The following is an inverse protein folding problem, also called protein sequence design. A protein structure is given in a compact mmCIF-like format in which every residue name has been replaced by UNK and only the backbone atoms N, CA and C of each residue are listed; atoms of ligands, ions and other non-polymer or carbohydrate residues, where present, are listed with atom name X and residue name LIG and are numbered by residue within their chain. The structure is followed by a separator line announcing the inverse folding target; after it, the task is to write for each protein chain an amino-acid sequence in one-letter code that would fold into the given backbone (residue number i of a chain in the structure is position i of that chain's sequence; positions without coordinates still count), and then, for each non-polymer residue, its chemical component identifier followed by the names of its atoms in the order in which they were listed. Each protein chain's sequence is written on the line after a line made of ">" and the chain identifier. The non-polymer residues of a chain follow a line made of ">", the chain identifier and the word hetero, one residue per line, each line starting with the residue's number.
data_IF_260785511656
#
_entry.id   IF_260785511656
#
_cell.length_a   1.000
_cell.length_b   1.000
_cell.length_c   1.000
_cell.angle_alpha   90.00
_cell.angle_beta   90.00
_cell.angle_gamma   90.00
#
_symmetry.space_group_name_H-M   'P 1'
#
loop_
_entity.id
_entity.type
_entity.pdbx_description
1 polymer ?
#
# COMPACT_ATOMS: atom_id res chain seq x y z
N UNK A 1 31.92 32.32 -41.41
CA UNK A 1 31.13 31.79 -41.03
C UNK A 1 30.69 30.32 -42.14
N UNK A 2 30.23 29.36 -41.26
CA UNK A 2 29.66 28.01 -42.54
C UNK A 2 27.87 27.67 -41.55
N UNK A 3 27.63 28.45 -42.37
CA UNK A 3 25.89 28.04 -42.39
C UNK A 3 25.65 26.54 -42.47
N UNK A 4 25.46 25.82 -41.36
CA UNK A 4 24.80 24.91 -41.07
C UNK A 4 23.56 25.12 -41.90
N UNK A 5 22.58 23.63 -42.82
CA UNK A 5 21.65 24.08 -43.42
C UNK A 5 20.69 23.55 -42.43
N UNK A 6 19.77 24.63 -42.49
CA UNK A 6 18.63 24.16 -40.90
C UNK A 6 17.71 22.89 -41.28
N UNK A 7 17.92 22.31 -42.39
CA UNK A 7 17.29 20.96 -43.19
C UNK A 7 18.59 19.72 -42.26
N UNK A 8 19.30 19.59 -41.86
CA UNK A 8 20.20 18.96 -41.33
C UNK A 8 19.92 18.69 -39.46
N UNK A 9 19.73 19.93 -38.86
CA UNK A 9 19.39 19.53 -37.51
C UNK A 9 17.99 18.70 -37.23
N UNK A 10 16.90 19.98 -38.17
CA UNK A 10 16.01 18.65 -38.16
C UNK A 10 15.61 17.70 -38.30
N UNK A 11 16.12 17.08 -39.26
CA UNK A 11 17.22 14.79 -39.25
C UNK A 11 17.51 14.80 -37.90
N UNK A 12 18.29 15.38 -37.38
CA UNK A 12 19.20 15.10 -36.67
C UNK A 12 18.16 14.91 -35.50
N UNK A 13 17.61 15.69 -35.19
CA UNK A 13 16.65 15.33 -34.09
C UNK A 13 15.30 14.36 -34.28
N UNK A 14 15.04 14.41 -34.75
CA UNK A 14 14.00 13.33 -35.13
C UNK A 14 14.70 11.46 -35.55
N UNK A 15 15.87 11.57 -35.86
CA UNK A 15 16.94 10.45 -35.51
C UNK A 15 16.84 10.16 -34.30
N UNK A 16 17.40 11.14 -33.34
CA UNK A 16 17.73 10.96 -31.84
C UNK A 16 16.34 10.67 -31.32
N UNK A 17 15.03 11.33 -31.50
CA UNK A 17 13.93 10.74 -31.15
C UNK A 17 13.51 9.06 -31.31
N UNK A 18 13.62 8.78 -32.92
CA UNK A 18 13.25 7.42 -32.81
C UNK A 18 14.35 6.75 -32.76
N UNK A 19 15.79 6.63 -32.48
CA UNK A 19 16.82 6.10 -31.33
C UNK A 19 16.70 5.91 -29.80
N UNK A 20 15.90 7.07 -29.62
CA UNK A 20 15.88 6.76 -27.72
C UNK A 20 14.12 5.92 -27.93
N UNK A 21 13.50 6.11 -28.71
CA UNK A 21 11.97 4.95 -28.40
C UNK A 21 12.71 3.02 -28.78
N UNK A 22 13.62 3.35 -29.92
CA UNK A 22 14.45 1.77 -29.93
C UNK A 22 14.83 1.10 -28.58
N UNK A 23 15.78 2.09 -27.90
CA UNK A 23 16.75 2.17 -26.64
C UNK A 23 15.55 1.30 -25.78
N UNK A 24 14.27 1.54 -25.66
CA UNK A 24 13.49 1.21 -24.49
C UNK A 24 12.69 0.24 -24.68
N UNK A 25 12.37 -0.81 -25.87
CA UNK A 25 12.32 -1.68 -26.65
C UNK A 25 12.76 -3.01 -26.44
N UNK A 26 14.31 -3.14 -26.31
CA UNK A 26 15.49 -4.28 -26.28
C UNK A 26 15.17 -4.36 -25.34
N UNK A 27 14.82 -3.99 -24.43
CA UNK A 27 14.59 -4.17 -22.74
C UNK A 27 13.48 -5.50 -22.01
N UNK A 28 12.61 -5.05 -23.14
CA UNK A 28 11.26 -6.12 -22.76
C UNK A 28 11.12 -7.24 -23.20
N UNK A 29 11.78 -7.85 -24.38
CA UNK A 29 11.72 -9.14 -25.34
C UNK A 29 12.26 -10.04 -24.77
N UNK A 30 12.62 -10.31 -23.75
CA UNK A 30 13.85 -11.76 -23.10
C UNK A 30 13.03 -12.42 -21.68
N UNK A 31 11.97 -12.51 -21.65
CA UNK A 31 11.44 -13.37 -20.49
C UNK A 31 9.87 -13.83 -20.99
N UNK A 32 9.83 -14.40 -22.03
CA UNK A 32 8.06 -15.12 -22.25
C UNK A 32 8.33 -16.11 -22.88
N UNK A 33 9.60 -17.06 -22.97
CA UNK A 33 9.36 -18.65 -23.25
C UNK A 33 9.94 -19.61 -21.88
N UNK A 34 9.47 -20.64 -21.82
CA UNK A 34 9.63 -22.01 -21.28
C UNK A 34 8.55 -22.23 -19.97
N UNK A 35 7.47 -22.79 -19.86
CA UNK A 35 7.10 -23.23 -19.23
C UNK A 35 5.64 -24.12 -19.76
N UNK A 36 5.97 -25.24 -20.87
CA UNK A 36 4.90 -26.16 -20.70
C UNK A 36 5.22 -27.35 -19.70
N UNK A 37 4.04 -27.64 -19.40
CA UNK A 37 3.80 -29.38 -18.68
C UNK A 37 3.84 -28.95 -17.12
N UNK A 38 2.46 -29.96 -16.19
CA UNK A 38 1.98 -30.89 -16.24
C UNK A 38 0.45 -30.80 -15.29
N UNK A 39 -0.91 -30.78 -16.05
CA UNK A 39 -1.59 -31.19 -14.98
C UNK A 39 -1.48 -33.06 -14.24
N UNK A 40 -1.31 -32.18 -12.82
CA UNK A 40 -1.66 -33.16 -11.79
C UNK A 40 -2.61 -33.28 -10.93
N UNK A 41 -3.74 -33.64 -11.25
CA UNK A 41 -4.54 -33.77 -10.61
C UNK A 41 -4.51 -34.02 -8.76
N UNK A 42 -4.36 -33.51 -8.19
CA UNK A 42 -4.11 -33.12 -6.51
C UNK A 42 -5.95 -33.20 -5.79
N UNK A 43 -5.99 -34.50 -5.53
CA UNK A 43 -6.59 -34.60 -4.76
C UNK A 43 -6.31 -33.95 -3.04
N UNK A 44 -7.48 -33.15 -2.67
CA UNK A 44 -7.61 -32.09 -1.90
C UNK A 44 -7.77 -33.09 -0.39
N UNK A 45 -6.65 -33.05 0.33
CA UNK A 45 -6.53 -33.83 1.57
C UNK A 45 -8.01 -32.66 2.64
N UNK A 46 -8.72 -33.30 3.15
CA UNK A 46 -9.35 -32.94 4.65
C UNK A 46 -8.24 -31.39 5.32
N UNK A 47 -8.96 -30.69 5.15
CA UNK A 47 -7.94 -29.82 5.90
C UNK A 47 -7.73 -29.99 7.30
N UNK A 48 -6.89 -30.47 7.87
CA UNK A 48 -6.42 -30.57 9.26
C UNK A 48 -6.27 -28.82 9.47
N UNK A 49 -6.67 -28.03 10.77
CA UNK A 49 -6.60 -27.19 11.33
C UNK A 49 -4.67 -27.44 11.55
N UNK A 50 -3.70 -27.04 10.49
CA UNK A 50 -2.38 -27.27 10.76
C UNK A 50 -2.21 -25.66 11.99
N UNK A 51 -2.11 -25.71 13.23
CA UNK A 51 -1.75 -24.53 14.10
C UNK A 51 -0.67 -24.22 13.45
N UNK A 52 -0.19 -22.67 13.34
CA UNK A 52 0.69 -21.97 13.06
C UNK A 52 2.27 -22.53 13.43
N UNK A 53 3.04 -22.94 13.23
CA UNK A 53 4.36 -23.27 13.61
C UNK A 53 4.54 -22.01 14.75
N UNK A 54 4.70 -22.52 15.72
CA UNK A 54 5.36 -21.47 16.66
C UNK A 54 6.77 -21.60 16.28
N UNK A 55 6.94 -19.82 16.12
CA UNK A 55 8.49 -19.38 15.75
C UNK A 55 9.39 -19.55 17.19
N UNK A 56 9.92 -20.08 17.04
CA UNK A 56 11.11 -20.33 18.67
C UNK A 56 11.42 -18.68 18.54
N UNK A 57 10.96 -18.01 19.89
CA UNK A 57 11.51 -16.85 19.94
C UNK A 57 12.95 -16.23 20.14
N UNK A 58 13.63 -15.18 19.42
CA UNK A 58 14.23 -15.20 19.18
C UNK A 58 15.06 -15.19 20.62
N UNK A 59 14.85 -14.93 21.69
CA UNK A 59 15.18 -15.23 22.96
C UNK A 59 15.57 -16.44 22.99
N UNK A 60 15.13 -17.48 22.49
CA UNK A 60 15.25 -19.12 22.98
C UNK A 60 16.28 -19.29 21.83
N UNK A 61 16.87 -18.19 21.14
CA UNK A 61 18.15 -18.87 20.01
C UNK A 61 19.58 -17.89 20.76
N UNK A 62 19.89 -17.17 21.61
CA UNK A 62 20.68 -16.63 21.81
C UNK A 62 21.08 -16.68 23.50
N UNK A 63 19.94 -17.28 24.36
CA UNK A 63 20.42 -17.52 25.45
C UNK A 63 20.21 -16.69 26.91
N UNK A 64 20.56 -15.45 26.57
CA UNK A 64 20.35 -14.51 27.81
C UNK A 64 20.13 -12.90 27.23
N UNK A 65 18.48 -12.79 27.07
CA UNK A 65 18.44 -11.63 27.61
C UNK A 65 16.96 -11.26 28.38
N UNK A 66 17.49 -10.58 29.44
CA UNK A 66 16.36 -10.36 30.09
C UNK A 66 16.18 -9.14 30.40
N UNK A 67 14.84 -9.02 29.23
CA UNK A 67 14.27 -7.73 29.20
C UNK A 67 13.84 -6.80 30.43
N UNK A 68 14.07 -5.52 30.30
CA UNK A 68 14.41 -4.57 31.05
C UNK A 68 13.10 -3.82 30.47
N UNK A 69 11.59 -4.14 30.76
CA UNK A 69 10.39 -3.76 30.11
C UNK A 69 10.49 -2.15 30.57
N UNK A 70 11.15 -1.57 31.52
CA UNK A 70 11.26 0.00 31.46
C UNK A 70 12.28 0.33 30.20
N UNK A 71 12.77 -0.26 29.65
CA UNK A 71 14.20 -0.28 28.33
C UNK A 71 13.40 -0.29 27.71
N UNK A 72 12.82 -1.19 27.03
CA UNK A 72 11.70 -1.46 25.81
C UNK A 72 10.89 -0.59 26.08
N UNK A 73 10.22 -0.10 26.86
CA UNK A 73 8.66 0.94 26.83
C UNK A 73 9.44 2.28 26.57
N UNK A 74 10.71 2.50 26.81
CA UNK A 74 11.58 4.27 26.64
C UNK A 74 11.91 4.04 24.94
N UNK A 75 12.46 2.79 24.71
CA UNK A 75 12.74 2.97 23.48
C UNK A 75 11.65 3.01 22.37
N UNK A 76 10.48 2.13 22.79
CA UNK A 76 9.44 2.70 22.32
C UNK A 76 8.43 4.14 22.06
N UNK A 77 8.96 4.87 23.13
CA UNK A 77 8.56 5.88 23.54
C UNK A 77 9.18 6.90 22.49
N UNK A 78 10.25 6.76 22.87
CA UNK A 78 11.43 6.94 21.59
C UNK A 78 10.99 7.23 20.33
N UNK A 79 10.74 5.94 19.72
CA UNK A 79 10.45 5.24 18.14
C UNK A 79 8.81 6.50 18.15
N UNK A 80 8.19 6.21 19.10
CA UNK A 80 6.50 6.98 18.35
C UNK A 80 6.71 8.64 18.37
N UNK A 81 7.72 9.48 19.59
CA UNK A 81 8.20 10.83 19.35
C UNK A 81 9.12 10.87 17.91
N UNK A 82 9.86 10.55 17.43
CA UNK A 82 10.44 10.37 16.30
C UNK A 82 9.33 10.42 15.02
N UNK A 83 8.11 9.54 15.43
CA UNK A 83 6.67 9.52 13.83
C UNK A 83 6.29 10.50 14.28
N UNK A 84 5.80 10.60 15.00
CA UNK A 84 5.51 12.25 15.97
C UNK A 84 5.58 13.28 15.34
N UNK A 85 6.89 13.20 15.10
CA UNK A 85 8.28 14.73 14.60
C UNK A 85 8.34 14.85 12.53
N UNK A 86 7.47 13.25 12.19
CA UNK A 86 7.40 12.73 10.61
C UNK A 86 8.91 12.70 10.76
N UNK A 87 10.06 11.86 11.16
CA UNK A 87 10.98 11.22 10.93
C UNK A 87 10.92 10.06 10.32
N UNK A 88 9.86 9.47 9.66
CA UNK A 88 9.22 8.34 9.67
C UNK A 88 10.62 7.39 9.16
N UNK A 89 12.37 7.78 8.80
CA UNK A 89 12.83 6.87 8.15
C UNK A 89 13.52 6.85 10.10
N UNK A 90 13.86 7.56 10.31
CA UNK A 90 14.34 7.13 12.20
C UNK A 90 13.42 6.62 12.76
N UNK A 91 12.17 6.67 12.52
CA UNK A 91 11.40 5.52 13.08
C UNK A 91 11.34 4.53 12.65
N UNK A 92 10.96 4.15 11.48
CA UNK A 92 11.79 2.70 11.19
C UNK A 92 12.49 2.18 11.49
N UNK A 93 13.70 2.94 11.70
CA UNK A 93 15.26 2.20 12.14
C UNK A 93 15.09 1.99 13.67
N UNK A 94 14.08 2.65 14.37
CA UNK A 94 14.15 2.54 15.73
C UNK A 94 13.33 1.15 15.98
N UNK A 95 12.21 1.36 15.64
CA UNK A 95 10.76 0.52 15.65
C UNK A 95 11.82 -1.29 15.57
N UNK A 96 11.97 -1.00 14.17
CA UNK A 96 13.17 -2.29 14.09
C UNK A 96 14.41 -2.94 14.82
N UNK A 97 15.06 -1.47 15.70
CA UNK A 97 15.80 -2.17 16.79
C UNK A 97 15.47 -2.99 17.93
N UNK A 98 14.17 -2.09 17.78
CA UNK A 98 12.85 -2.48 19.20
C UNK A 98 13.11 -3.82 19.32
N UNK A 99 12.07 -4.14 17.74
CA UNK A 99 11.90 -5.51 17.61
C UNK A 99 12.30 -6.87 17.80
N UNK A 100 14.00 -6.77 17.24
CA UNK A 100 15.26 -7.25 16.92
C UNK A 100 15.55 -7.20 18.63
N UNK A 101 15.27 -6.46 19.58
CA UNK A 101 16.07 -6.20 21.18
C UNK A 101 14.92 -6.79 22.46
N UNK A 102 13.64 -6.69 21.90
CA UNK A 102 12.21 -6.74 23.03
C UNK A 102 12.10 -8.25 23.35
N UNK A 103 11.54 -8.96 24.04
CA UNK A 103 10.88 -9.88 24.97
C UNK A 103 9.90 -9.85 24.85
N UNK A 104 9.05 -8.73 24.95
CA UNK A 104 7.41 -8.37 25.39
C UNK A 104 6.72 -8.45 24.10
N UNK A 105 6.16 -9.16 24.24
CA UNK A 105 5.12 -9.08 22.53
C UNK A 105 4.65 -8.44 22.94
N UNK A 106 3.89 -7.45 23.84
CA UNK A 106 2.83 -6.16 23.69
C UNK A 106 3.84 -4.93 23.24
N UNK A 107 5.00 -5.23 22.97
CA UNK A 107 6.26 -3.71 22.91
C UNK A 107 6.17 -4.47 21.54
N UNK A 108 6.47 -5.75 21.51
CA UNK A 108 6.91 -5.78 19.88
C UNK A 108 5.74 -6.08 18.90
N UNK A 109 4.15 -5.90 19.21
CA UNK A 109 3.39 -6.00 18.61
C UNK A 109 3.05 -4.10 17.91
N UNK A 110 3.30 -3.63 19.44
CA UNK A 110 3.23 -1.69 18.92
C UNK A 110 4.14 -1.40 17.98
N UNK A 111 5.86 -2.29 18.13
CA UNK A 111 6.55 -1.81 17.32
C UNK A 111 6.12 -1.67 15.98
N UNK A 112 5.39 -2.98 15.77
CA UNK A 112 5.31 -3.75 14.25
C UNK A 112 4.37 -2.56 13.69
N UNK A 113 3.55 -1.85 14.38
CA UNK A 113 2.17 -1.02 14.13
C UNK A 113 2.94 -0.18 13.98
N UNK A 114 3.97 0.86 14.66
CA UNK A 114 4.66 1.97 14.62
C UNK A 114 5.77 1.41 13.00
N UNK A 115 6.08 0.64 13.28
CA UNK A 115 6.65 0.24 11.83
C UNK A 115 6.10 0.38 10.36
N UNK A 116 4.76 -0.35 10.37
CA UNK A 116 4.41 -0.33 9.22
C UNK A 116 3.56 1.36 9.45
N UNK A 117 3.09 2.03 10.03
CA UNK A 117 2.97 3.68 9.65
C UNK A 117 4.01 4.43 9.40
N UNK A 118 5.09 3.95 9.88
CA UNK A 118 6.52 4.74 9.32
C UNK A 118 6.73 4.57 7.82
N UNK A 119 6.77 3.41 7.33
CA UNK A 119 6.60 2.91 5.97
C UNK A 119 5.53 3.69 5.26
N UNK A 120 3.84 3.43 5.82
CA UNK A 120 3.05 4.07 5.17
C UNK A 120 3.28 5.56 5.03
N UNK A 121 3.96 6.47 5.49
CA UNK A 121 4.39 7.95 5.89
C UNK A 121 5.69 8.00 5.29
N UNK A 122 6.68 7.30 5.12
CA UNK A 122 7.79 7.42 4.93
C UNK A 122 7.85 8.71 3.27
N UNK A 123 7.36 7.65 2.71
CA UNK A 123 7.01 8.14 0.87
C UNK A 123 6.92 6.69 0.35
N UNK A 124 5.80 7.23 -0.94
CA UNK A 124 4.58 6.30 -1.37
C UNK A 124 5.30 6.14 -3.11
N UNK A 125 6.28 6.50 -3.38
CA UNK A 125 6.54 6.43 -4.95
C UNK A 125 7.43 4.99 -5.01
N UNK A 126 7.22 4.15 -4.27
CA UNK A 126 7.82 2.79 -4.43
C UNK A 126 6.61 1.68 -3.90
N UNK A 127 6.93 0.56 -4.58
CA UNK A 127 5.57 -0.15 -4.05
C UNK A 127 6.26 -1.29 -3.09
N UNK A 128 7.63 -1.53 -3.26
CA UNK A 128 8.17 -2.13 -2.03
C UNK A 128 8.34 -2.02 -0.55
N UNK A 129 7.44 -0.49 -0.18
CA UNK A 129 7.29 -0.01 0.69
C UNK A 129 5.87 -0.37 1.64
N UNK A 130 5.26 -0.18 0.85
CA UNK A 130 3.91 -0.93 1.11
C UNK A 130 3.41 -2.20 0.82
N UNK A 131 4.41 -2.85 0.35
CA UNK A 131 4.97 -4.37 0.59
C UNK A 131 5.31 -4.68 2.22
N UNK A 132 6.21 -4.24 2.02
CA UNK A 132 6.65 -4.41 3.88
C UNK A 132 5.96 -3.48 5.48
N UNK A 133 5.32 -2.72 4.87
CA UNK A 133 3.81 -2.02 5.45
C UNK A 133 2.90 -3.29 5.45
N UNK A 134 2.55 -3.88 4.89
CA UNK A 134 1.46 -4.95 4.74
C UNK A 134 2.17 -6.26 6.04
N UNK A 135 3.13 -6.78 5.44
CA UNK A 135 3.97 -7.98 5.96
C UNK A 135 4.57 -7.50 8.03
N UNK A 136 4.72 -6.26 8.13
CA UNK A 136 4.46 -6.04 9.34
C UNK A 136 3.01 -5.58 9.97
N UNK A 137 2.21 -5.30 9.52
CA UNK A 137 1.06 -5.46 10.09
C UNK A 137 0.25 -6.68 10.31
N UNK A 138 0.80 -7.71 9.31
CA UNK A 138 -0.02 -8.80 9.25
C UNK A 138 0.61 -9.92 10.29
N UNK A 139 1.71 -9.33 11.48
CA UNK A 139 2.43 -9.93 12.15
C UNK A 139 1.54 -9.69 13.38
N UNK A 140 0.52 -8.87 13.73
CA UNK A 140 0.12 -8.39 14.56
C UNK A 140 -1.18 -9.08 14.94
N UNK A 141 -1.66 -9.58 16.27
CA UNK A 141 -2.66 -10.76 16.29
C UNK A 141 -3.65 -10.15 16.71
N UNK A 142 -4.59 -10.98 16.63
CA UNK A 142 -6.46 -10.38 16.26
C UNK A 142 -6.50 -10.00 17.76
N UNK A 143 -6.04 -10.45 19.25
CA UNK A 143 -6.31 -10.25 20.32
C UNK A 143 -5.12 -9.02 20.95
N UNK A 144 -4.30 -8.70 20.22
CA UNK A 144 -3.68 -7.69 20.28
C UNK A 144 -4.36 -5.97 20.55
N UNK A 145 -4.08 -5.19 21.54
CA UNK A 145 -4.81 -3.41 21.16
C UNK A 145 -4.57 -2.97 20.18
N UNK A 146 -3.38 -3.33 19.68
CA UNK A 146 -3.01 -2.50 17.97
C UNK A 146 -3.74 -3.32 16.67
N UNK A 147 -4.20 -4.06 17.26
CA UNK A 147 -5.06 -5.28 15.66
C UNK A 147 -5.86 -4.39 15.20
N UNK A 148 -6.63 -3.79 15.73
CA UNK A 148 -8.07 -2.80 14.89
C UNK A 148 -7.66 -1.60 14.59
N UNK A 149 -6.38 -1.18 14.67
CA UNK A 149 -5.92 0.29 14.30
C UNK A 149 -4.58 -0.39 12.87
N UNK A 150 -4.16 -1.42 12.92
CA UNK A 150 -3.70 -2.37 12.06
C UNK A 150 -4.15 -2.52 10.92
N UNK A 151 -5.14 -3.26 11.05
CA UNK A 151 -6.68 -3.77 10.35
C UNK A 151 -6.97 -2.31 9.56
N UNK A 152 -6.96 -1.34 10.21
CA UNK A 152 -7.49 -0.29 9.11
C UNK A 152 -6.41 0.51 8.06
N UNK A 153 -4.83 0.73 9.02
CA UNK A 153 -3.89 0.92 8.02
C UNK A 153 -3.83 -0.34 6.81
N UNK A 154 -3.94 -1.98 7.19
CA UNK A 154 -3.80 -2.73 6.61
C UNK A 154 -4.43 -2.53 4.93
N UNK A 155 -6.18 -2.07 5.48
CA UNK A 155 -6.53 -1.71 4.17
C UNK A 155 -6.47 -0.76 3.45
N UNK A 156 -5.78 0.51 4.00
CA UNK A 156 -5.50 1.47 2.88
C UNK A 156 -4.08 1.07 2.49
N UNK A 157 -3.29 0.18 2.86
CA UNK A 157 -1.84 -0.75 2.09
C UNK A 157 -2.68 -1.37 0.78
N UNK A 158 -3.83 -1.90 1.07
CA UNK A 158 -4.05 -2.78 -0.26
C UNK A 158 -5.25 -1.76 -0.73
N UNK A 159 -5.61 -0.82 -0.16
CA UNK A 159 -6.73 0.35 -1.53
C UNK A 159 -5.68 0.83 -2.40
N UNK A 160 -4.51 1.19 -1.67
CA UNK A 160 -3.01 1.92 -3.08
C UNK A 160 -2.48 1.18 -3.45
N UNK A 161 -2.37 -0.43 -3.16
CA UNK A 161 -2.10 -1.42 -4.19
C UNK A 161 -3.21 -2.14 -5.22
N UNK A 162 -4.09 -1.47 -4.74
CA UNK A 162 -5.19 -1.63 -6.01
C UNK A 162 -4.52 -0.56 -6.86
N UNK A 163 -5.09 0.85 -5.82
CA UNK A 163 -4.85 1.99 -7.29
C UNK A 163 -3.96 2.41 -8.18
N UNK A 164 -2.51 1.15 -7.86
CA UNK A 164 -1.17 1.31 -8.78
C UNK A 164 -1.36 -0.21 -9.92
N UNK A 165 -1.62 -1.08 -9.20
CA UNK A 165 -2.02 -2.10 -10.03
C UNK A 165 -2.59 -1.91 -11.59
N UNK A 166 -1.66 -2.08 -12.53
CA UNK A 166 -1.97 -2.07 -13.87
C UNK A 166 -3.25 -3.57 -14.27
N UNK A 167 -2.90 -4.65 -13.84
CA UNK A 167 -4.17 -5.87 -14.33
C UNK A 167 -5.24 -5.76 -13.25
N UNK A 168 -6.06 -5.79 -14.10
CA UNK A 168 -7.63 -5.87 -13.59
C UNK A 168 -7.61 -6.87 -12.20
N UNK A 169 -7.24 -7.78 -12.51
CA UNK A 169 -7.51 -8.98 -11.56
C UNK A 169 -6.72 -8.91 -10.51
N UNK A 170 -5.68 -8.31 -10.31
CA UNK A 170 -4.58 -7.80 -9.24
C UNK A 170 -5.30 -6.77 -8.47
N UNK A 171 -6.02 -5.47 -8.84
CA UNK A 171 -6.38 -4.73 -8.82
C UNK A 171 -7.76 -5.33 -8.10
N UNK A 172 -8.48 -5.49 -8.30
CA UNK A 172 -9.89 -6.55 -7.90
C UNK A 172 -9.58 -7.14 -6.39
N UNK A 173 -8.54 -8.19 -6.15
CA UNK A 173 -8.02 -8.84 -5.42
C UNK A 173 -7.80 -8.09 -4.18
N UNK A 174 -6.49 -6.79 -4.08
CA UNK A 174 -6.36 -6.11 -3.40
C UNK A 174 -7.47 -4.77 -2.81
N UNK A 175 -8.44 -4.82 -3.84
CA UNK A 175 -10.18 -4.22 -2.75
C UNK A 175 -10.31 -4.80 -2.56
N UNK A 176 -11.02 -6.20 -2.43
CA UNK A 176 -11.40 -7.35 -2.01
C UNK A 176 -10.65 -7.43 -0.35
N UNK A 177 -9.37 -7.47 -0.55
CA UNK A 177 -8.28 -7.71 0.80
C UNK A 177 -8.69 -6.38 1.74
N UNK A 178 -8.48 -5.36 0.87
CA UNK A 178 -8.65 -3.89 1.79
C UNK A 178 -10.36 -3.76 2.17
N UNK A 179 -11.26 -4.27 1.79
CA UNK A 179 -12.94 -4.42 1.72
C UNK A 179 -12.96 -5.37 3.20
N UNK A 180 -12.32 -6.60 3.53
CA UNK A 180 -12.19 -7.22 4.40
C UNK A 180 -11.64 -6.57 6.11
N UNK A 181 -10.59 -5.45 5.65
CA UNK A 181 -9.50 -5.06 6.19
C UNK A 181 -10.84 -4.04 7.01
N UNK A 182 -10.87 -3.40 6.49
CA UNK A 182 -11.91 -2.08 6.56
C UNK A 182 -13.16 -2.90 7.77
N UNK A 183 -13.83 -4.14 7.40
CA UNK A 183 -15.08 -4.70 7.69
C UNK A 183 -14.50 -5.49 8.96
N UNK A 184 -13.24 -5.44 9.21
CA UNK A 184 -12.79 -6.19 10.14
C UNK A 184 -13.16 -4.50 11.61
N UNK A 185 -12.42 -3.76 10.87
CA UNK A 185 -12.94 -2.45 11.70
C UNK A 185 -13.85 -2.05 11.99
N UNK A 186 -14.99 -1.90 11.61
CA UNK A 186 -16.50 -1.62 11.87
C UNK A 186 -17.11 -2.65 12.46
N UNK A 187 -16.90 -4.01 12.47
CA UNK A 187 -17.64 -5.36 13.41
C UNK A 187 -16.77 -4.81 14.37
N UNK A 188 -16.06 -4.23 15.23
CA UNK A 188 -15.40 -4.49 16.69
C UNK A 188 -15.61 -3.21 17.62
N UNK A 189 -16.75 -2.43 17.20
CA UNK A 189 -17.38 -1.52 17.78
C UNK A 189 -16.18 -0.47 18.55
N UNK A 190 -15.70 -0.17 17.86
CA UNK A 190 -14.76 0.99 17.92
C UNK A 190 -14.89 2.15 18.25
N UNK A 191 -14.25 3.20 18.45
CA UNK A 191 -14.65 4.56 18.57
C UNK A 191 -15.26 5.00 17.24
N UNK A 192 -15.92 6.35 17.63
CA UNK A 192 -16.69 6.82 16.32
C UNK A 192 -15.50 6.91 15.10
N UNK A 193 -14.62 7.43 15.70
CA UNK A 193 -13.18 8.26 13.98
C UNK A 193 -13.00 6.92 13.22
N UNK A 194 -12.30 6.11 14.32
CA UNK A 194 -11.87 4.93 12.77
C UNK A 194 -12.91 4.40 12.74
N UNK A 195 -13.99 4.13 13.11
CA UNK A 195 -15.29 3.78 12.66
C UNK A 195 -15.86 4.51 11.18
N UNK A 196 -16.05 5.73 11.54
CA UNK A 196 -16.32 6.50 10.13
C UNK A 196 -14.98 6.45 9.20
N UNK A 197 -13.61 6.55 9.48
CA UNK A 197 -12.88 6.18 8.51
C UNK A 197 -12.97 4.98 7.86
N UNK A 198 -13.12 4.23 8.60
CA UNK A 198 -13.49 2.55 7.56
C UNK A 198 -14.80 2.68 6.64
N UNK A 199 -15.34 3.20 7.09
CA UNK A 199 -16.90 2.91 6.68
C UNK A 199 -16.43 4.04 5.20
N UNK A 200 -15.65 5.53 5.25
CA UNK A 200 -15.61 5.64 3.67
C UNK A 200 -14.70 5.32 2.96
N UNK A 201 -13.63 4.32 3.56
CA UNK A 201 -12.71 3.75 2.73
C UNK A 201 -13.18 2.87 2.17
N UNK A 202 -14.02 2.05 3.12
CA UNK A 202 -15.23 0.94 2.39
C UNK A 202 -15.56 1.60 1.49
N UNK A 203 -16.39 2.27 1.02
CA UNK A 203 -17.14 2.75 0.32
C UNK A 203 -16.26 3.41 -1.24
N UNK A 204 -15.06 4.00 -0.92
CA UNK A 204 -14.12 3.69 -1.94
C UNK A 204 -13.56 2.73 -2.81
N UNK A 205 -13.86 1.35 -1.80
CA UNK A 205 -13.05 0.15 -2.53
C UNK A 205 -14.50 -0.25 -3.40
N UNK A 206 -15.67 0.05 -2.77
CA UNK A 206 -16.84 -0.64 -3.61
C UNK A 206 -16.81 -0.03 -4.94
N UNK A 207 -17.22 1.35 -4.88
CA UNK A 207 -16.95 2.03 -6.15
C UNK A 207 -15.93 1.37 -7.10
N UNK A 208 -14.64 1.25 -6.54
CA UNK A 208 -13.55 0.75 -7.62
C UNK A 208 -13.80 -0.24 -8.31
N UNK A 209 -14.45 -1.38 -7.23
CA UNK A 209 -14.81 -2.85 -7.65
C UNK A 209 -16.17 -2.63 -8.57
N UNK A 210 -17.03 -1.38 -8.84
CA UNK A 210 -18.12 -1.25 -9.10
C UNK A 210 -19.98 -1.87 -8.41
N UNK A 211 -19.38 -2.26 -7.24
CA UNK A 211 -20.42 -2.74 -6.59
C UNK A 211 -21.50 -1.32 -5.79
N UNK A 212 -20.92 -0.07 -6.44
CA UNK A 212 -21.49 1.02 -5.62
C UNK A 212 -21.57 1.83 -6.45
N UNK A 213 -23.09 2.65 -7.19
CA UNK A 213 -22.70 3.93 -7.45
C UNK A 213 -22.63 4.79 -7.25
N UNK A 214 -21.39 5.55 -7.19
CA UNK A 214 -20.76 6.94 -6.97
C UNK A 214 -22.39 7.85 -6.94
N UNK A 215 -23.18 8.00 -7.57
CA UNK A 215 -24.25 9.08 -7.95
C UNK A 215 -25.36 9.00 -6.86
N UNK A 216 -25.53 7.68 -6.20
CA UNK A 216 -26.36 7.74 -5.21
C UNK A 216 -25.99 8.38 -3.66
N UNK A 217 -26.90 9.52 -3.17
CA UNK A 217 -26.17 9.98 -1.90
C UNK A 217 -25.79 9.04 -0.71
N UNK A 218 -26.02 7.98 -0.43
CA UNK A 218 -25.64 7.09 0.30
C UNK A 218 -23.92 6.60 0.26
N UNK A 219 -23.50 7.03 -1.32
CA UNK A 219 -22.58 6.74 -1.45
C UNK A 219 -21.56 7.85 -1.70
N UNK A 220 -22.04 8.83 -2.22
CA UNK A 220 -21.39 10.34 -2.51
C UNK A 220 -20.68 10.92 -1.23
N UNK A 221 -21.39 11.12 -0.03
CA UNK A 221 -21.07 11.86 1.03
C UNK A 221 -19.88 10.90 2.01
N UNK A 222 -19.93 9.51 1.65
CA UNK A 222 -18.32 8.64 2.12
C UNK A 222 -17.46 9.21 1.04
N UNK A 223 -17.80 9.29 -0.01
CA UNK A 223 -16.71 9.94 -1.30
C UNK A 223 -16.60 11.39 -1.00
N UNK A 224 -17.20 12.00 -0.53
CA UNK A 224 -16.92 13.63 -0.45
C UNK A 224 -16.09 14.01 1.28
N UNK A 225 -16.26 12.51 2.21
CA UNK A 225 -14.94 12.51 2.84
C UNK A 225 -13.74 12.02 2.60
N UNK A 226 -13.71 10.83 1.66
CA UNK A 226 -12.46 10.49 1.03
C UNK A 226 -11.52 11.55 0.27
N UNK A 227 -12.33 12.65 -0.42
CA UNK A 227 -12.02 13.49 -1.24
C UNK A 227 -10.78 14.31 -0.20
N UNK A 228 -10.92 14.51 1.13
CA UNK A 228 -10.38 15.41 1.98
C UNK A 228 -9.11 14.83 2.53
N UNK A 229 -9.43 12.98 2.17
CA UNK A 229 -8.45 12.75 3.25
C UNK A 229 -6.93 12.95 2.80
N UNK A 230 -5.72 12.96 3.88
CA UNK A 230 -4.05 13.17 4.01
C UNK A 230 -3.87 12.15 2.46
N UNK A 231 -3.93 11.13 2.33
CA UNK A 231 -3.71 10.12 1.36
C UNK A 231 -4.15 10.33 0.08
N UNK A 232 -2.85 11.54 -1.17
CA UNK A 232 -3.35 11.54 -2.54
C UNK A 232 -3.84 10.75 -3.29
N UNK A 233 -3.45 9.00 -3.15
CA UNK A 233 -4.06 8.23 -3.75
C UNK A 233 -5.75 7.96 -3.28
N UNK A 234 -6.06 8.28 -2.26
CA UNK A 234 -6.89 7.98 -1.76
C UNK A 234 -8.37 9.44 -2.47
N UNK A 235 -7.80 10.21 -2.21
CA UNK A 235 -8.00 11.37 -2.45
C UNK A 235 -8.24 11.78 -4.06
N UNK A 236 -7.67 10.70 -4.68
CA UNK A 236 -7.48 10.43 -6.62
C UNK A 236 -8.37 9.60 -6.96
N UNK A 237 -8.58 8.54 -6.17
CA UNK A 237 -9.36 7.70 -6.36
C UNK A 237 -11.00 8.36 -6.32
N UNK A 238 -11.33 8.86 -4.95
CA UNK A 238 -12.58 9.38 -4.72
C UNK A 238 -12.76 10.97 -5.83
N UNK A 239 -12.22 11.57 -6.23
CA UNK A 239 -12.18 12.57 -6.93
C UNK A 239 -12.47 12.32 -8.43
N UNK A 240 -11.78 11.16 -9.11
CA UNK A 240 -12.73 10.11 -10.35
C UNK A 240 -13.85 9.97 -9.89
N UNK A 241 -14.04 8.79 -9.24
CA UNK A 241 -15.37 8.67 -8.41
C UNK A 241 -16.40 9.74 -8.55
N UNK A 242 -16.21 11.38 -7.69
CA UNK A 242 -16.97 11.90 -7.86
C UNK A 242 -16.97 12.84 -9.39
N UNK A 243 -16.01 12.59 -10.12
CA UNK A 243 -16.33 13.56 -11.30
C UNK A 243 -15.46 15.00 -10.96
N UNK A 244 -15.05 15.14 -9.97
CA UNK A 244 -14.13 16.22 -9.36
C UNK A 244 -13.06 16.89 -9.99
N UNK A 245 -12.42 17.68 -10.05
CA UNK A 245 -10.95 18.07 -10.01
C UNK A 245 -10.95 18.34 -9.14
N UNK A 246 -9.25 17.87 -8.58
CA UNK A 246 -8.38 17.79 -7.11
C UNK A 246 -7.62 19.14 -7.78
N UNK A 247 -8.22 20.26 -6.43
CA UNK A 247 -7.11 21.34 -6.55
C UNK A 247 -5.48 21.66 -6.12
N UNK A 248 -5.08 22.48 -7.41
CA UNK A 248 -3.47 22.37 -7.86
C UNK A 248 -3.06 20.97 -8.59
N UNK A 249 -3.87 20.59 -9.18
CA UNK A 249 -3.32 19.58 -10.19
C UNK A 249 -3.81 20.11 -11.16
N UNK A 250 -2.65 20.42 -12.29
CA UNK A 250 -2.67 21.15 -13.04
C UNK A 250 -2.69 19.82 -13.86
N UNK A 251 -3.70 19.30 -15.13
CA UNK A 251 -3.68 18.42 -15.87
C UNK A 251 -2.37 18.49 -16.89
N UNK A 252 -1.90 18.08 -16.30
CA UNK A 252 -0.51 18.17 -17.43
C UNK A 252 -0.92 17.02 -18.77
N UNK A 253 -1.41 17.61 -19.69
CA UNK A 253 -2.69 16.90 -20.73
C UNK A 253 -1.84 15.45 -20.85
N UNK A 254 -2.62 14.55 -20.36
CA UNK A 254 -2.62 13.11 -21.44
C UNK A 254 -3.86 14.13 -22.68
N UNK A 255 -2.95 14.60 -23.57
CA UNK A 255 -3.61 14.59 -24.70
C UNK A 255 -4.47 12.64 -25.49
N UNK A 256 -5.77 12.61 -24.45
CA UNK A 256 -6.38 11.80 -24.67
C UNK A 256 -7.59 12.73 -25.76
N UNK A 257 -6.97 13.02 -27.25
CA UNK A 257 -7.38 13.34 -28.14
C UNK A 257 -7.24 12.00 -28.85
N UNK A 258 -8.03 11.33 -28.62
CA UNK A 258 -8.83 10.45 -29.59
C UNK A 258 -9.30 11.65 -30.43
N UNK A 259 -9.49 12.20 -31.75
CA UNK A 259 -9.23 11.25 -32.98
C UNK A 259 -10.47 10.56 -33.15
N UNK A 260 -11.63 10.74 -32.58
CA UNK A 260 -12.66 10.73 -33.34
C UNK A 260 -12.56 11.08 -35.45
N UNK A 261 -11.61 10.62 -35.67
CA UNK A 261 -11.27 10.98 -37.05
C UNK A 261 -11.98 9.36 -38.04
N UNK A 262 -13.18 9.49 -38.31
CA UNK A 262 -13.75 8.90 -39.54
C UNK A 262 -14.85 7.81 -38.81
#
# INVERSE_FOLDING_TARGET
>A
MRQIPIALATVACVLIGILSFFAEEIHYTKMSEVSSFILVEVRQPSAQVLEPPQKPSFSQKLGFYVSDTKKDAQALAEADALLAAKQYRQAFDAYRLLIDSTSDDEIEFAAYYGLGMSLDKWDWTTGERTDNAINSLMIIPGNSKQWIVAQLLLGRCFLRKGSWAEANEEKQENYKTALKAFQNVLNAQTKDDLRQEAEYLRTVCQVERGEANPKTPAVREPLEMAFKDEDTAIRFVAADALNMQLPGMRIVGAVTDCLTIG
#
